data_IF_857595812953
#
_entry.id   IF_857595812953
#
_cell.length_a   1.000
_cell.length_b   1.000
_cell.length_c   1.000
_cell.angle_alpha   90.00
_cell.angle_beta   90.00
_cell.angle_gamma   90.00
#
_symmetry.space_group_name_H-M   'P 1'
#
loop_
_entity.id
_entity.type
_entity.pdbx_description
1 polymer ?
#
# COMPACT_ATOMS: atom_id res chain seq x y z
N UNK A 1 -8.99 -11.88 -27.12
CA UNK A 1 -9.46 -11.60 -25.92
C UNK A 1 -8.45 -12.22 -25.21
N UNK A 2 -7.99 -11.43 -24.12
CA UNK A 2 -6.85 -11.89 -23.45
C UNK A 2 -8.26 -13.45 -22.25
N UNK A 3 -7.65 -14.18 -22.08
CA UNK A 3 -8.50 -14.69 -20.82
C UNK A 3 -7.47 -14.31 -19.61
N UNK A 4 -8.35 -13.57 -18.32
CA UNK A 4 -7.67 -13.30 -17.62
C UNK A 4 -8.03 -14.45 -16.44
N UNK A 5 -8.75 -15.56 -16.37
CA UNK A 5 -9.43 -16.44 -15.57
C UNK A 5 -7.82 -16.93 -15.00
N UNK A 6 -8.26 -16.44 -12.97
CA UNK A 6 -7.28 -16.58 -12.19
C UNK A 6 -6.94 -17.32 -11.80
N UNK A 7 -5.35 -18.00 -11.76
CA UNK A 7 -4.66 -18.71 -11.26
C UNK A 7 -3.87 -18.82 -10.18
N UNK A 8 -4.57 -17.89 -9.03
CA UNK A 8 -3.60 -18.33 -7.85
C UNK A 8 -3.72 -17.32 -7.02
N UNK A 9 -4.30 -15.39 -7.71
CA UNK A 9 -4.41 -14.27 -6.92
C UNK A 9 -5.44 -14.56 -5.35
N UNK A 10 -5.53 -14.06 -4.66
CA UNK A 10 -5.80 -14.08 -3.19
C UNK A 10 -6.97 -13.26 -3.32
N UNK A 11 -8.42 -14.00 -3.23
CA UNK A 11 -9.55 -13.20 -3.46
C UNK A 11 -9.73 -12.21 -2.04
N UNK A 12 -9.61 -10.63 -2.21
CA UNK A 12 -9.82 -9.93 -1.10
C UNK A 12 -10.55 -8.83 -1.58
N UNK A 13 -11.74 -8.23 -0.68
CA UNK A 13 -11.73 -6.81 -0.50
C UNK A 13 -10.83 -5.94 -0.19
N UNK A 14 -11.09 -4.56 -0.45
CA UNK A 14 -9.95 -3.37 0.36
C UNK A 14 -8.79 -3.97 0.15
N UNK A 15 -8.31 -4.70 -0.91
CA UNK A 15 -7.00 -4.75 -1.02
C UNK A 15 -6.18 -3.52 -1.73
N UNK A 16 -5.35 -2.72 -1.52
CA UNK A 16 -4.46 -1.97 -2.19
C UNK A 16 -3.15 -2.52 -3.07
N UNK A 17 -3.36 -1.30 -4.14
CA UNK A 17 -2.55 -2.27 -5.35
C UNK A 17 -1.38 -0.68 -6.01
N UNK A 18 -0.09 -1.51 -6.40
CA UNK A 18 0.90 -0.33 -6.93
C UNK A 18 1.44 -1.50 -7.59
N UNK A 19 1.58 -0.66 -9.36
CA UNK A 19 2.86 -1.29 -10.24
C UNK A 19 3.83 -0.04 -10.60
N UNK A 20 4.76 -0.86 -10.43
CA UNK A 20 6.05 -0.02 -11.04
C UNK A 20 6.40 -0.62 -12.18
N UNK A 21 6.27 0.50 -13.24
CA UNK A 21 6.20 0.75 -14.98
C UNK A 21 7.82 0.13 -15.06
N UNK A 22 8.80 0.70 -14.26
CA UNK A 22 10.57 0.20 -14.69
C UNK A 22 10.76 -0.97 -14.20
N UNK A 23 9.86 -1.96 -13.37
CA UNK A 23 10.21 -3.44 -13.04
C UNK A 23 9.34 -4.64 -13.27
N UNK A 24 8.14 -4.30 -14.45
CA UNK A 24 7.04 -4.89 -14.55
C UNK A 24 6.58 -5.69 -13.37
N UNK A 25 6.52 -5.09 -12.01
CA UNK A 25 5.91 -5.93 -11.24
C UNK A 25 4.75 -5.14 -10.44
N UNK A 26 3.69 -5.73 -10.37
CA UNK A 26 2.58 -5.39 -9.87
C UNK A 26 2.84 -5.91 -8.12
N UNK A 27 2.81 -4.82 -7.26
CA UNK A 27 2.24 -5.33 -5.48
C UNK A 27 1.17 -4.84 -5.23
N UNK A 28 0.63 -6.23 -4.60
CA UNK A 28 -1.01 -6.06 -4.07
C UNK A 28 -0.43 -6.13 -2.54
N UNK A 29 -0.84 -5.22 -1.46
CA UNK A 29 -1.05 -5.28 -0.20
C UNK A 29 -2.72 -5.25 0.69
N UNK A 30 -2.39 -6.44 1.39
CA UNK A 30 -3.52 -6.47 2.52
C UNK A 30 -4.55 -6.71 1.73
N UNK A 31 -6.12 -6.55 2.78
CA UNK A 31 -7.33 -6.71 2.24
C UNK A 31 -7.81 -8.11 3.24
N UNK A 32 -9.07 -8.02 3.33
CA UNK A 32 -10.01 -8.97 4.59
C UNK A 32 -9.81 -10.32 3.92
N UNK A 33 -9.13 -10.79 4.81
CA UNK A 33 -9.23 -12.48 4.98
C UNK A 33 -8.83 -12.63 6.48
N UNK A 34 -9.63 -13.25 7.02
CA UNK A 34 -9.42 -13.46 8.34
C UNK A 34 -8.65 -13.88 9.09
N UNK A 35 -7.66 -14.10 8.40
CA UNK A 35 -6.35 -15.10 9.15
C UNK A 35 -5.18 -14.98 8.36
N UNK A 36 -4.63 -14.03 7.43
CA UNK A 36 -3.74 -13.90 7.01
C UNK A 36 -3.40 -12.62 5.90
N UNK A 37 -2.69 -11.31 6.66
CA UNK A 37 -2.38 -10.51 5.93
C UNK A 37 -1.50 -11.06 5.21
N UNK A 38 -1.51 -10.22 3.56
CA UNK A 38 -1.02 -10.59 2.53
C UNK A 38 -0.29 -9.51 1.65
N UNK A 39 1.13 -10.13 1.25
CA UNK A 39 1.71 -9.36 0.41
C UNK A 39 1.57 -10.40 -0.85
N UNK A 40 1.85 -10.14 -2.16
CA UNK A 40 1.74 -10.62 -3.43
C UNK A 40 2.39 -9.83 -4.40
N UNK A 41 3.23 -10.41 -5.20
CA UNK A 41 3.76 -9.47 -6.51
C UNK A 41 3.20 -10.30 -7.56
N UNK A 42 2.91 -9.72 -8.35
CA UNK A 42 2.54 -10.17 -9.80
C UNK A 42 3.66 -9.68 -10.88
N UNK A 43 4.43 -10.53 -11.65
CA UNK A 43 5.28 -10.49 -12.71
C UNK A 43 4.46 -10.25 -13.73
N UNK A 44 4.59 -9.20 -14.67
CA UNK A 44 3.33 -8.97 -15.91
C UNK A 44 4.10 -9.35 -16.76
N UNK A 45 5.57 -9.94 -17.12
CA UNK A 45 6.19 -9.94 -17.72
C UNK A 45 6.43 -11.41 -18.10
N UNK A 46 6.35 -12.52 -16.72
CA UNK A 46 6.10 -13.91 -16.35
C UNK A 46 4.73 -13.88 -16.33
N UNK A 47 3.54 -13.08 -15.84
CA UNK A 47 2.36 -13.53 -15.56
C UNK A 47 2.48 -14.46 -14.55
N UNK A 48 3.29 -14.35 -13.69
CA UNK A 48 3.57 -15.37 -12.30
C UNK A 48 3.22 -14.34 -10.91
N UNK A 49 2.36 -15.20 -10.04
CA UNK A 49 2.11 -14.62 -8.63
C UNK A 49 3.62 -15.42 -7.99
N UNK A 50 3.80 -14.10 -7.20
CA UNK A 50 4.64 -14.70 -5.89
C UNK A 50 4.43 -13.92 -4.60
N UNK A 51 4.50 -14.97 -3.47
CA UNK A 51 3.80 -14.86 -1.97
C UNK A 51 5.57 -13.87 -1.38
N UNK A 52 5.39 -12.48 -1.08
CA UNK A 52 6.12 -11.95 -0.16
C UNK A 52 6.13 -12.09 1.46
N UNK A 53 7.00 -12.82 1.70
CA UNK A 53 7.58 -12.72 3.30
C UNK A 53 8.51 -12.04 3.89
N UNK A 54 8.03 -10.95 4.24
CA UNK A 54 9.16 -10.34 4.79
C UNK A 54 9.50 -10.65 6.35
N UNK A 55 10.95 -10.42 6.83
CA UNK A 55 11.27 -10.86 8.36
C UNK A 55 11.16 -9.43 8.94
N UNK A 56 11.16 -8.67 8.91
CA UNK A 56 10.35 -7.11 9.42
C UNK A 56 9.03 -7.25 9.53
N UNK A 57 9.12 -6.08 10.80
CA UNK A 57 8.17 -5.78 11.40
C UNK A 57 6.91 -5.28 10.31
N UNK A 58 5.33 -5.17 10.52
CA UNK A 58 5.01 -4.57 8.97
C UNK A 58 3.66 -4.01 9.37
N UNK A 59 2.90 -3.27 8.94
CA UNK A 59 2.10 -2.96 9.23
C UNK A 59 0.54 -3.92 9.51
N UNK A 60 -0.53 -3.28 10.09
CA UNK A 60 -1.73 -4.08 10.02
C UNK A 60 -2.37 -4.06 8.76
N UNK A 61 -2.55 -4.89 7.94
CA UNK A 61 -3.11 -4.97 6.70
C UNK A 61 -4.02 -4.93 6.55
N UNK A 62 -5.14 -5.31 7.42
CA UNK A 62 -6.78 -5.03 7.25
C UNK A 62 -7.21 -4.40 6.60
N UNK A 63 -7.08 -2.70 7.04
CA UNK A 63 -7.14 -2.01 6.10
C UNK A 63 -6.22 -1.03 5.85
N UNK A 64 -5.82 -1.00 4.53
CA UNK A 64 -4.90 -0.24 3.95
C UNK A 64 -4.93 0.70 2.92
N UNK A 65 -4.05 1.79 2.82
CA UNK A 65 -3.84 2.32 1.86
C UNK A 65 -2.35 2.47 1.07
N UNK A 66 -2.09 2.39 -0.34
CA UNK A 66 -0.64 2.45 -0.63
C UNK A 66 -0.67 3.61 -1.63
N UNK A 67 0.47 4.60 -1.83
CA UNK A 67 0.81 5.20 -2.81
C UNK A 67 2.24 5.15 -2.97
N UNK A 68 2.33 5.33 -4.10
CA UNK A 68 3.91 5.20 -4.93
C UNK A 68 4.81 6.19 -4.55
N UNK A 69 5.67 6.23 -3.85
CA UNK A 69 6.57 6.66 -3.03
C UNK A 69 7.94 6.90 -3.89
N UNK A 70 8.60 7.57 -3.78
CA UNK A 70 9.97 8.16 -4.69
C UNK A 70 10.99 6.64 -4.83
N UNK A 71 11.81 6.62 -5.87
CA UNK A 71 12.78 5.26 -6.17
C UNK A 71 12.52 4.20 -5.91
N UNK A 72 10.94 3.62 -6.00
CA UNK A 72 10.81 2.13 -5.64
C UNK A 72 10.19 1.80 -4.17
N UNK A 73 10.11 3.32 -3.38
CA UNK A 73 9.34 2.93 -2.40
C UNK A 73 7.79 3.23 -2.15
N UNK A 74 7.25 2.33 -1.56
CA UNK A 74 5.57 2.41 -1.45
C UNK A 74 5.14 2.65 -0.10
N UNK A 75 4.73 3.96 0.16
CA UNK A 75 4.15 4.71 0.76
C UNK A 75 2.86 3.77 1.54
N UNK A 76 2.46 3.31 2.72
CA UNK A 76 1.41 2.86 2.82
C UNK A 76 1.22 3.12 4.58
N UNK A 77 -0.03 3.71 4.34
CA UNK A 77 -0.90 3.89 5.60
C UNK A 77 -1.60 3.14 6.12
N UNK A 78 -1.76 2.78 7.47
CA UNK A 78 -2.39 1.63 8.24
C UNK A 78 -3.60 2.09 8.98
N UNK A 79 -4.31 1.13 9.27
CA UNK A 79 -5.71 1.21 9.85
C UNK A 79 -5.20 2.19 11.46
N UNK A 80 -4.09 1.97 11.95
CA UNK A 80 -3.44 3.18 13.31
C UNK A 80 -3.28 4.27 13.01
N UNK A 81 -3.12 5.11 11.36
CA UNK A 81 -2.69 5.99 11.02
C UNK A 81 -0.96 6.09 10.83
N UNK A 82 -0.52 4.92 11.31
CA UNK A 82 0.86 4.69 10.90
C UNK A 82 1.29 4.51 9.58
N UNK A 83 2.68 5.48 9.24
CA UNK A 83 3.14 5.78 8.07
C UNK A 83 4.17 5.14 7.78
N UNK A 84 3.99 3.59 7.01
CA UNK A 84 5.05 2.49 6.69
C UNK A 84 5.49 2.59 5.08
N UNK A 85 6.89 2.91 4.81
CA UNK A 85 7.41 2.68 3.45
C UNK A 85 7.69 1.22 3.34
N UNK A 86 7.21 1.08 2.24
CA UNK A 86 8.23 -0.26 1.96
C UNK A 86 8.76 -0.25 0.39
N UNK A 87 10.09 -1.10 0.97
CA UNK A 87 11.08 -0.77 -0.02
C UNK A 87 10.58 -2.27 -1.30
N UNK A 88 10.62 -1.77 -2.36
CA UNK A 88 9.79 -2.79 -3.78
C UNK A 88 11.37 -3.43 -4.12
N UNK A 89 12.28 -2.90 -3.88
CA UNK A 89 13.81 -3.62 -4.42
C UNK A 89 14.45 -4.99 -3.58
N UNK A 90 14.39 -4.09 -2.20
CA UNK A 90 15.09 -4.83 -0.76
C UNK A 90 13.77 -5.70 -0.31
N UNK A 91 12.37 -5.56 -0.91
CA UNK A 91 11.24 -6.37 0.02
C UNK A 91 11.22 -6.37 1.19
N UNK A 92 11.18 -4.71 1.95
CA UNK A 92 11.21 -4.46 3.33
C UNK A 92 10.97 -3.80 3.60
N UNK A 93 9.82 -3.41 5.00
CA UNK A 93 9.17 -2.33 5.28
C UNK A 93 10.20 -1.40 6.91
N UNK A 94 9.80 -0.43 6.52
CA UNK A 94 10.21 0.59 7.50
C UNK A 94 9.50 1.56 7.95
N UNK A 95 9.29 1.90 9.63
CA UNK A 95 7.88 3.13 9.74
C UNK A 95 8.89 4.25 9.42
N UNK A 96 8.04 5.18 8.89
CA UNK A 96 8.48 6.54 8.77
C UNK A 96 8.00 7.21 10.45
N UNK A 97 9.03 8.56 10.51
CA UNK A 97 8.85 9.62 11.46
C UNK A 97 8.11 10.48 10.74
N UNK A 98 7.32 9.84 9.82
CA UNK A 98 6.20 11.27 9.00
C UNK A 98 5.59 12.06 10.22
N UNK A 99 5.46 13.49 10.16
CA UNK A 99 4.75 14.23 11.01
C UNK A 99 3.09 14.49 10.56
N UNK A 100 2.26 14.64 11.00
CA UNK A 100 1.09 15.15 11.11
C UNK A 100 -0.32 14.04 9.83
N UNK A 101 0.69 13.25 10.24
CA UNK A 101 -0.24 11.54 9.64
C UNK A 101 -1.73 11.71 10.13
N UNK A 102 -3.09 11.76 9.55
CA UNK A 102 -4.05 11.62 10.01
C UNK A 102 -4.38 10.82 11.29
N UNK A 103 -5.22 11.75 11.55
CA UNK A 103 -5.85 10.72 13.43
C UNK A 103 -6.70 9.95 12.59
N UNK A 104 -7.19 8.76 12.81
CA UNK A 104 -8.23 7.49 12.86
C UNK A 104 -9.23 7.63 11.79
N UNK A 105 -8.98 7.17 10.52
CA UNK A 105 -10.05 6.88 9.53
C UNK A 105 -10.44 6.00 8.52
N UNK A 106 -11.14 5.26 8.27
CA UNK A 106 -11.04 4.21 7.66
C UNK A 106 -11.35 4.40 5.89
N UNK A 107 -10.82 3.68 5.29
CA UNK A 107 -10.79 3.63 3.83
C UNK A 107 -10.17 4.72 3.46
N UNK A 108 -8.72 4.93 3.26
CA UNK A 108 -8.41 6.01 2.72
C UNK A 108 -7.59 5.54 1.42
N UNK A 109 -8.46 6.73 0.56
CA UNK A 109 -7.03 6.34 -1.19
C UNK A 109 -5.59 7.28 -0.80
N UNK A 110 -4.58 6.51 -0.60
CA UNK A 110 -3.47 7.73 -0.87
C UNK A 110 -2.89 8.10 -2.09
N UNK A 111 -2.49 9.34 -2.66
CA UNK A 111 -1.75 9.28 -3.64
C UNK A 111 -0.59 10.47 -3.34
N UNK A 112 0.36 10.36 -4.13
CA UNK A 112 1.44 11.47 -4.44
C UNK A 112 1.43 12.60 -4.83
N UNK A 113 1.59 13.60 -4.37
CA UNK A 113 1.71 15.22 -5.26
C UNK A 113 3.78 15.31 -5.93
N UNK A 114 3.44 16.41 -6.84
CA UNK A 114 4.51 16.62 -7.51
C UNK A 114 5.88 16.58 -6.57
N UNK A 115 5.47 17.47 -5.25
CA UNK A 115 6.70 17.54 -4.10
C UNK A 115 7.23 16.46 -3.06
N UNK A 116 6.44 15.35 -3.90
CA UNK A 116 6.85 13.77 -2.69
C UNK A 116 6.30 13.95 -1.82
N UNK A 117 5.17 15.01 -2.08
CA UNK A 117 3.94 14.76 -0.57
C UNK A 117 3.07 13.38 -1.01
N UNK A 118 2.58 12.25 0.13
CA UNK A 118 1.50 12.28 0.20
C UNK A 118 0.17 12.78 0.49
N UNK A 119 -0.63 12.34 -0.40
CA UNK A 119 -2.27 13.52 -0.39
C UNK A 119 -2.64 11.90 0.27
N UNK A 120 -3.75 11.78 1.46
CA UNK A 120 -4.35 11.22 1.92
C UNK A 120 -5.75 11.29 1.81
N UNK A 121 -6.94 10.77 1.44
CA UNK A 121 -8.27 11.30 1.28
C UNK A 121 -9.00 9.94 1.86
N UNK A 122 -9.74 10.20 2.80
CA UNK A 122 -10.41 9.43 4.11
C UNK A 122 -11.64 9.81 4.32
N UNK A 123 -12.48 8.52 5.49
CA UNK A 123 -13.64 8.98 5.75
C UNK A 123 -13.56 8.35 6.88
N UNK A 124 -14.48 9.41 7.99
CA UNK A 124 -14.70 9.02 9.15
C UNK A 124 -16.10 8.50 9.24
N UNK A 125 -16.45 7.67 10.50
CA UNK A 125 -17.40 7.31 10.80
C UNK A 125 -18.74 8.07 10.40
N UNK A 126 -18.47 9.18 10.35
CA UNK A 126 -19.87 9.91 10.21
C UNK A 126 -19.91 10.87 9.59
N UNK A 127 -18.84 11.25 8.54
CA UNK A 127 -18.30 12.25 7.91
C UNK A 127 -17.15 11.96 6.76
N UNK A 128 -17.64 12.47 5.28
CA UNK A 128 -16.69 12.08 4.27
C UNK A 128 -15.58 13.41 4.22
N UNK A 129 -14.77 13.14 5.08
CA UNK A 129 -13.81 14.21 4.48
C UNK A 129 -12.15 14.13 4.04
N UNK A 130 -12.10 15.14 3.18
CA UNK A 130 -11.11 15.20 2.31
C UNK A 130 -10.25 16.02 3.29
N UNK A 131 -9.20 15.06 4.31
CA UNK A 131 -7.70 15.25 4.64
C UNK A 131 -6.57 15.73 3.69
N UNK A 132 -6.51 16.95 3.14
CA UNK A 132 -5.35 16.91 2.63
C UNK A 132 -4.21 17.15 3.87
N UNK A 133 -3.80 16.03 4.04
CA UNK A 133 -2.41 16.00 4.75
C UNK A 133 -1.19 16.10 4.18
N UNK A 134 -0.14 16.81 4.02
CA UNK A 134 1.09 16.84 3.33
C UNK A 134 1.74 16.04 5.02
N UNK A 135 2.32 14.59 4.25
CA UNK A 135 3.34 14.06 5.10
C UNK A 135 4.53 14.15 4.50
N UNK A 136 5.36 14.85 4.97
CA UNK A 136 6.87 15.24 4.60
C UNK A 136 7.53 13.68 5.18
N UNK A 137 8.23 13.22 4.22
CA UNK A 137 9.12 12.19 4.74
C UNK A 137 10.48 12.25 5.01
N UNK A 138 11.06 12.52 6.51
CA UNK A 138 13.08 12.56 6.41
C UNK A 138 13.55 11.42 6.66
N UNK A 139 14.45 11.23 6.00
CA UNK A 139 15.48 9.95 6.01
C UNK A 139 16.38 10.47 7.14
#
# INVERSE_FOLDING_TARGET
>A
MNDISFTGAPRTSEASAYSNRSNDNLFIFGGIIQYNPYIVKYDTSYKMWTKITTESESPNFDTISCAKFNNGLIAILDEKSELWMFDSLELTFSLSNASNVPEYYLAYCATISYEETILCIGRDLDRVYVLMNKVSVEF
#
